data_IF_995827251311
#
_entry.id   IF_995827251311
#
_cell.length_a   1.000
_cell.length_b   1.000
_cell.length_c   1.000
_cell.angle_alpha   90.00
_cell.angle_beta   90.00
_cell.angle_gamma   90.00
#
_symmetry.space_group_name_H-M   'P 1'
#
loop_
_entity.id
_entity.type
_entity.pdbx_description
1 polymer ?
#
# COMPACT_ATOMS: atom_id res chain seq x y z
N UNK A 1 -3.81 -1.30 -44.38
CA UNK A 1 -3.54 -0.82 -43.24
C UNK A 1 -3.05 -1.57 -41.73
N UNK A 2 -1.73 -1.92 -41.93
CA UNK A 2 -1.25 -2.97 -41.12
C UNK A 2 -1.56 -2.33 -39.50
N UNK A 3 -1.96 -2.83 -38.72
CA UNK A 3 -1.64 -2.41 -37.56
C UNK A 3 -0.34 -2.16 -37.01
N UNK A 4 0.30 -1.02 -36.74
CA UNK A 4 1.62 -0.87 -36.16
C UNK A 4 1.40 -1.82 -35.05
N UNK A 5 2.20 -3.15 -34.71
CA UNK A 5 2.35 -3.66 -33.80
C UNK A 5 3.31 -2.45 -32.42
N UNK A 6 2.22 -2.24 -31.44
CA UNK A 6 3.38 -1.46 -30.50
C UNK A 6 4.29 -2.34 -30.29
N UNK A 7 5.92 -2.16 -30.04
CA UNK A 7 6.57 -2.96 -29.63
C UNK A 7 5.89 -3.53 -28.29
N UNK A 8 6.00 -5.03 -28.40
CA UNK A 8 6.18 -5.38 -27.16
C UNK A 8 7.54 -5.12 -26.03
N UNK A 9 6.76 -4.65 -24.97
CA UNK A 9 7.85 -4.71 -23.80
C UNK A 9 8.37 -5.73 -23.85
N UNK A 10 9.84 -5.08 -23.61
CA UNK A 10 11.03 -6.27 -23.71
C UNK A 10 11.51 -6.51 -22.03
N UNK A 11 10.78 -6.11 -21.30
CA UNK A 11 11.33 -5.72 -19.51
C UNK A 11 10.46 -6.69 -19.24
N UNK A 12 11.37 -7.22 -18.10
CA UNK A 12 10.33 -8.36 -16.94
C UNK A 12 9.44 -7.62 -16.43
N UNK A 13 8.43 -7.92 -16.09
CA UNK A 13 7.30 -7.24 -15.08
C UNK A 13 7.20 -7.74 -13.61
N UNK A 14 6.81 -6.75 -12.44
CA UNK A 14 6.71 -7.70 -11.47
C UNK A 14 5.68 -6.50 -11.05
N UNK A 15 4.44 -7.24 -10.30
CA UNK A 15 3.36 -6.74 -9.68
C UNK A 15 3.21 -7.19 -8.22
N UNK A 16 3.20 -6.08 -7.51
CA UNK A 16 2.86 -5.73 -6.39
C UNK A 16 1.77 -5.39 -5.91
N UNK A 17 1.02 -6.07 -4.77
CA UNK A 17 -0.05 -5.85 -4.16
C UNK A 17 -0.03 -4.87 -2.78
N UNK A 18 -1.31 -4.10 -2.81
CA UNK A 18 -1.68 -3.25 -1.51
C UNK A 18 -1.38 -4.16 -0.32
N UNK A 19 -2.05 -3.68 1.38
CA UNK A 19 -1.97 -4.26 2.72
C UNK A 19 -3.23 -5.31 2.10
N UNK A 20 -2.92 -6.26 2.72
CA UNK A 20 -4.14 -7.36 2.99
C UNK A 20 -4.21 -7.87 1.10
N UNK A 21 -3.58 -7.35 0.55
CA UNK A 21 -3.87 -7.86 -1.39
C UNK A 21 -2.70 -9.13 -1.58
N UNK A 22 -2.30 -10.01 -0.47
CA UNK A 22 -1.52 -11.20 -0.52
C UNK A 22 -2.44 -12.47 0.17
N UNK A 23 -2.65 -13.80 -0.33
CA UNK A 23 -2.78 -14.61 0.71
C UNK A 23 -1.95 -15.29 1.94
N UNK A 24 -2.21 -15.44 2.89
CA UNK A 24 -1.14 -15.60 4.05
C UNK A 24 -1.75 -17.10 4.44
N UNK A 25 -0.97 -18.25 4.67
CA UNK A 25 -0.68 -19.54 5.07
C UNK A 25 0.13 -19.09 6.24
N UNK A 26 -0.18 -20.28 7.39
CA UNK A 26 0.79 -20.73 8.74
C UNK A 26 1.56 -21.70 7.59
N UNK A 27 2.97 -21.46 8.06
CA UNK A 27 3.80 -22.74 7.34
C UNK A 27 3.46 -24.21 8.00
N UNK A 28 3.42 -24.10 9.65
CA UNK A 28 3.58 -25.19 9.98
C UNK A 28 2.07 -26.14 9.89
N UNK A 29 1.08 -25.80 9.62
CA UNK A 29 0.02 -26.28 9.58
C UNK A 29 -0.25 -26.13 8.14
N UNK A 30 -0.20 -25.76 7.14
CA UNK A 30 -0.45 -25.08 6.07
C UNK A 30 -2.14 -24.92 6.15
N UNK A 31 -2.78 -24.30 6.82
CA UNK A 31 -3.71 -23.27 7.37
C UNK A 31 -4.13 -22.27 6.53
N UNK A 32 -4.76 -21.69 5.91
CA UNK A 32 -5.10 -20.15 5.13
C UNK A 32 -5.23 -19.53 5.99
N UNK A 33 -4.45 -18.47 6.68
CA UNK A 33 -4.57 -17.45 7.35
C UNK A 33 -5.44 -16.23 7.56
N UNK A 34 -5.32 -15.60 5.69
CA UNK A 34 -5.53 -14.91 5.19
C UNK A 34 -6.10 -14.58 3.96
N UNK A 35 -7.27 -14.90 3.26
CA UNK A 35 -7.38 -15.65 1.95
C UNK A 35 -9.08 -15.08 1.50
N UNK A 36 -9.47 -14.64 0.37
CA UNK A 36 -10.69 -14.80 -0.26
C UNK A 36 -11.33 -15.66 -1.07
N UNK A 37 -11.34 -17.10 -0.07
CA UNK A 37 -12.53 -18.00 -0.53
C UNK A 37 -13.97 -17.86 0.08
N UNK A 38 -15.35 -18.00 -0.36
CA UNK A 38 -16.78 -17.43 0.58
C UNK A 38 -16.58 -18.59 1.49
N UNK A 39 -16.39 -19.77 1.63
CA UNK A 39 -16.21 -20.46 3.07
C UNK A 39 -14.87 -19.95 4.00
N UNK A 40 -14.05 -20.08 3.47
CA UNK A 40 -13.09 -19.54 4.66
C UNK A 40 -13.54 -17.99 5.00
N UNK A 41 -14.16 -17.22 4.32
CA UNK A 41 -14.60 -15.86 4.98
C UNK A 41 -15.78 -16.00 6.20
N UNK A 42 -16.31 -17.03 5.83
CA UNK A 42 -17.58 -17.17 7.12
C UNK A 42 -17.08 -18.12 8.16
N UNK A 43 -15.65 -18.37 7.80
CA UNK A 43 -14.97 -19.44 9.44
C UNK A 43 -13.83 -18.50 9.97
N UNK A 44 -13.28 -17.99 9.35
CA UNK A 44 -12.26 -17.22 9.49
C UNK A 44 -12.87 -15.99 10.62
N UNK A 45 -13.98 -15.36 10.35
CA UNK A 45 -14.23 -14.31 10.62
C UNK A 45 -15.68 -14.17 11.84
N UNK A 46 -15.55 -15.76 12.08
CA UNK A 46 -16.87 -15.66 12.86
C UNK A 46 -16.02 -16.67 14.30
N UNK A 47 -15.21 -16.97 14.01
CA UNK A 47 -14.19 -17.54 15.21
C UNK A 47 -13.02 -16.33 15.64
N UNK A 48 -12.84 -16.19 16.95
CA UNK A 48 -12.37 -15.51 17.63
C UNK A 48 -10.85 -15.78 17.50
N UNK A 49 -10.30 -17.13 16.87
CA UNK A 49 -8.92 -17.83 16.80
C UNK A 49 -8.30 -17.76 15.71
N UNK A 50 -9.55 -17.19 14.53
CA UNK A 50 -8.39 -17.13 13.20
C UNK A 50 -7.86 -15.53 13.19
N UNK A 51 -8.35 -14.01 13.58
CA UNK A 51 -7.96 -12.97 13.93
C UNK A 51 -6.40 -13.78 14.65
N UNK A 52 -6.61 -14.08 15.82
CA UNK A 52 -5.30 -14.37 16.73
C UNK A 52 -4.59 -14.74 16.05
N UNK A 53 -4.44 -15.62 15.52
CA UNK A 53 -3.42 -16.29 14.17
C UNK A 53 -2.74 -15.04 13.40
N UNK A 54 -3.56 -13.84 13.12
CA UNK A 54 -2.70 -12.95 12.04
C UNK A 54 -1.89 -12.00 13.16
N UNK A 55 -2.35 -12.00 14.04
CA UNK A 55 -1.02 -11.09 14.96
C UNK A 55 0.36 -11.49 14.85
N UNK A 56 0.90 -10.60 15.02
CA UNK A 56 2.66 -10.89 15.03
C UNK A 56 2.67 -11.06 16.46
N UNK A 57 3.61 -12.69 16.54
CA UNK A 57 4.51 -13.00 17.60
C UNK A 57 5.12 -12.34 18.34
N UNK A 58 5.32 -11.99 19.60
CA UNK A 58 6.84 -11.57 19.90
C UNK A 58 8.47 -11.73 19.07
N UNK A 59 8.46 -13.03 19.01
CA UNK A 59 10.07 -13.63 17.74
C UNK A 59 9.05 -12.97 16.45
N UNK A 60 8.22 -12.85 15.93
CA UNK A 60 8.13 -11.50 14.67
C UNK A 60 8.62 -10.47 14.96
N UNK A 61 8.28 -9.86 15.88
CA UNK A 61 8.04 -8.49 16.03
C UNK A 61 9.68 -8.60 15.87
N UNK A 62 10.52 -9.18 16.76
CA UNK A 62 11.65 -9.41 17.01
C UNK A 62 12.68 -9.54 15.75
N UNK A 63 12.29 -9.87 14.77
CA UNK A 63 12.58 -10.29 13.04
C UNK A 63 12.65 -11.71 13.10
N UNK A 64 12.80 -12.29 13.98
CA UNK A 64 12.59 -13.95 13.43
C UNK A 64 11.24 -14.35 12.88
N UNK A 65 11.20 -13.77 11.38
CA UNK A 65 10.16 -13.95 10.78
C UNK A 65 10.02 -15.34 9.78
N UNK A 66 9.08 -16.22 9.94
CA UNK A 66 9.31 -17.48 9.08
C UNK A 66 7.78 -18.08 9.24
N UNK A 67 7.05 -18.03 10.50
CA UNK A 67 5.56 -18.82 10.91
C UNK A 67 4.60 -18.46 9.49
N UNK A 68 4.94 -17.66 9.34
CA UNK A 68 3.38 -16.98 8.49
C UNK A 68 3.49 -17.12 6.81
N UNK A 69 3.74 -17.44 5.57
CA UNK A 69 4.33 -17.42 4.31
C UNK A 69 3.15 -16.82 3.34
N UNK A 70 3.23 -15.72 2.51
CA UNK A 70 2.38 -15.01 1.28
C UNK A 70 2.43 -16.28 0.48
N UNK A 71 1.21 -16.91 -0.37
CA UNK A 71 1.44 -17.80 -1.75
C UNK A 71 1.10 -17.47 -2.66
N UNK A 72 0.48 -16.24 -3.05
CA UNK A 72 -0.18 -15.43 -4.17
C UNK A 72 -0.96 -13.88 -3.89
N UNK A 73 -1.34 -13.49 -5.21
CA UNK A 73 -2.16 -12.24 -4.57
C UNK A 73 -3.37 -12.80 -4.16
N UNK A 74 -4.21 -12.00 -3.98
CA UNK A 74 -5.52 -12.36 -3.62
C UNK A 74 -6.33 -12.14 -4.85
N UNK A 75 -6.65 -13.38 -5.41
CA UNK A 75 -8.13 -13.30 -6.50
C UNK A 75 -9.12 -13.83 -5.80
N UNK A 76 -10.21 -13.00 -6.40
CA UNK A 76 -11.54 -13.48 -6.68
C UNK A 76 -12.00 -14.41 -8.05
N UNK A 77 -12.81 -15.41 -7.92
CA UNK A 77 -13.61 -15.82 -9.16
C UNK A 77 -14.52 -14.44 -9.50
N UNK A 78 -14.44 -14.18 -11.12
CA UNK A 78 -14.69 -13.38 -11.48
C UNK A 78 -16.41 -13.39 -11.63
N UNK A 79 -17.06 -14.59 -11.26
CA UNK A 79 -18.70 -14.74 -11.15
C UNK A 79 -18.94 -14.65 -9.15
N UNK A 80 -18.29 -13.40 -8.35
CA UNK A 80 -18.82 -14.06 -7.18
C UNK A 80 -19.53 -12.85 -6.99
N UNK A 81 -21.18 -12.99 -6.31
CA UNK A 81 -22.07 -12.15 -6.07
C UNK A 81 -22.01 -11.31 -4.81
N UNK A 82 -22.10 -9.84 -5.13
CA UNK A 82 -21.91 -9.44 -3.65
C UNK A 82 -20.76 -8.83 -3.13
N UNK A 83 -19.96 -8.70 -4.02
CA UNK A 83 -18.20 -7.52 -3.61
C UNK A 83 -18.38 -6.80 -4.50
N UNK A 84 -19.77 -6.14 -5.19
CA UNK A 84 -19.41 -4.81 -6.08
C UNK A 84 -18.40 -4.88 -6.73
N UNK A 85 -17.90 -5.87 -7.23
CA UNK A 85 -16.53 -5.91 -8.62
C UNK A 85 -15.83 -5.56 -8.57
N UNK A 86 -15.16 -5.67 -6.90
CA UNK A 86 -14.00 -5.56 -6.22
C UNK A 86 -13.03 -7.01 -7.11
N UNK A 87 -12.21 -6.77 -8.02
CA UNK A 87 -11.85 -7.23 -8.61
C UNK A 87 -9.86 -7.37 -8.60
N UNK A 88 -9.09 -8.43 -7.04
CA UNK A 88 -8.02 -7.52 -6.68
C UNK A 88 -6.96 -7.18 -7.65
N UNK A 89 -6.57 -8.35 -8.13
CA UNK A 89 -5.30 -8.59 -9.17
C UNK A 89 -5.57 -9.44 -10.15
N UNK A 90 -6.91 -9.92 -10.60
CA UNK A 90 -6.69 -11.18 -11.54
C UNK A 90 -7.26 -10.33 -13.04
N UNK A 91 -8.08 -9.69 -13.16
CA UNK A 91 -7.60 -8.48 -14.30
C UNK A 91 -6.47 -7.62 -14.46
N UNK A 92 -6.22 -7.02 -14.22
CA UNK A 92 -4.52 -6.41 -14.02
C UNK A 92 -3.41 -7.50 -14.54
N UNK A 93 -3.58 -8.28 -14.16
CA UNK A 93 -2.16 -9.39 -13.94
C UNK A 93 -3.11 -9.96 -15.22
N UNK A 94 -3.69 -10.18 -15.34
CA UNK A 94 -4.22 -10.96 -16.83
C UNK A 94 -3.50 -10.01 -18.56
N UNK A 95 -4.03 -8.28 -18.12
CA UNK A 95 -3.69 -7.30 -19.14
C UNK A 95 -2.38 -7.48 -19.24
N UNK A 96 -1.40 -7.32 -18.10
CA UNK A 96 -0.04 -7.40 -18.07
C UNK A 96 0.50 -8.35 -19.06
N UNK A 97 -0.06 -9.77 -18.43
CA UNK A 97 0.29 -10.83 -19.59
C UNK A 97 -0.09 -10.73 -20.72
N UNK A 98 -1.33 -10.28 -21.27
CA UNK A 98 -1.74 -9.94 -22.58
C UNK A 98 -0.85 -8.91 -23.34
N UNK A 99 0.16 -8.37 -22.58
CA UNK A 99 0.61 -6.88 -23.16
C UNK A 99 2.44 -7.13 -23.08
N UNK A 100 2.42 -8.65 -22.62
CA UNK A 100 3.88 -8.82 -22.21
C UNK A 100 4.39 -9.66 -23.03
N UNK A 101 5.81 -9.81 -23.47
CA UNK A 101 6.66 -10.64 -24.52
C UNK A 101 5.91 -11.83 -24.65
N UNK A 102 5.91 -12.46 -23.19
CA UNK A 102 5.85 -13.74 -22.67
C UNK A 102 5.15 -14.03 -21.61
N UNK A 103 4.62 -14.89 -20.91
CA UNK A 103 3.74 -15.15 -19.58
C UNK A 103 4.92 -14.97 -18.42
N UNK A 104 6.38 -15.99 -18.60
CA UNK A 104 7.25 -15.91 -17.84
C UNK A 104 8.12 -14.45 -17.59
N UNK A 105 7.89 -13.48 -18.46
CA UNK A 105 8.62 -11.57 -18.58
C UNK A 105 7.85 -11.49 -16.99
N UNK A 106 6.42 -11.81 -16.65
CA UNK A 106 5.53 -11.42 -15.99
C UNK A 106 5.70 -12.43 -14.61
N UNK A 107 5.72 -12.16 -13.32
CA UNK A 107 5.88 -12.57 -12.16
C UNK A 107 4.80 -11.47 -11.16
N UNK A 108 4.53 -12.12 -10.06
CA UNK A 108 3.44 -11.70 -9.21
C UNK A 108 4.59 -11.90 -7.63
N UNK A 109 4.35 -10.71 -6.83
CA UNK A 109 5.25 -10.97 -5.49
C UNK A 109 4.17 -10.23 -4.08
N UNK A 110 3.30 -11.58 -4.46
CA UNK A 110 2.93 -11.94 -2.59
C UNK A 110 3.60 -11.50 -1.38
N UNK A 111 3.45 -10.71 -0.52
CA UNK A 111 4.21 -10.77 0.96
C UNK A 111 3.16 -10.14 1.99
N UNK A 112 4.18 -10.22 3.33
CA UNK A 112 3.15 -11.01 4.70
C UNK A 112 3.12 -9.41 4.63
N UNK A 113 1.79 -9.13 4.15
CA UNK A 113 1.41 -7.26 4.77
C UNK A 113 1.07 -6.83 5.90
N UNK A 114 1.63 -7.88 6.79
CA UNK A 114 1.56 -7.75 8.33
C UNK A 114 3.37 -7.07 8.80
N UNK A 115 3.99 -7.50 8.39
CA UNK A 115 5.13 -6.65 8.31
C UNK A 115 5.78 -5.65 7.80
N UNK A 116 6.83 -5.02 8.36
CA UNK A 116 7.16 -3.54 7.79
C UNK A 116 7.51 -3.45 6.56
N UNK A 117 7.38 -2.14 5.65
CA UNK A 117 8.03 -2.24 4.49
C UNK A 117 9.21 -2.06 4.27
N UNK A 118 10.22 -2.22 5.12
CA UNK A 118 11.79 -2.43 4.98
C UNK A 118 11.86 -3.89 4.80
N UNK A 119 11.37 -4.61 5.63
CA UNK A 119 11.27 -6.45 5.72
C UNK A 119 10.75 -6.70 4.36
N UNK A 120 9.59 -6.17 3.59
CA UNK A 120 9.03 -6.69 2.61
C UNK A 120 9.99 -6.22 1.47
N UNK A 121 10.37 -5.40 1.28
CA UNK A 121 11.11 -4.78 0.11
C UNK A 121 12.73 -5.52 0.07
N UNK A 122 13.31 -6.22 1.58
CA UNK A 122 14.40 -6.53 1.30
C UNK A 122 14.03 -8.16 0.96
N UNK A 123 13.03 -8.89 0.80
CA UNK A 123 12.39 -9.85 0.03
C UNK A 123 11.95 -9.26 -0.83
N UNK A 124 11.64 -8.27 -1.63
CA UNK A 124 11.37 -7.99 -2.75
C UNK A 124 12.67 -8.28 -3.58
N UNK A 125 13.36 -7.71 -3.20
CA UNK A 125 14.86 -7.34 -3.86
C UNK A 125 15.74 -8.88 -4.15
N UNK A 126 15.53 -9.52 -3.58
CA UNK A 126 15.86 -11.31 -3.51
C UNK A 126 14.78 -11.48 -4.93
N UNK A 127 13.78 -11.31 -4.82
CA UNK A 127 12.53 -11.99 -6.05
C UNK A 127 12.65 -11.01 -7.01
N UNK A 128 12.88 -9.91 -7.28
CA UNK A 128 12.95 -9.03 -8.13
C UNK A 128 14.41 -9.49 -9.09
N UNK A 129 15.79 -9.56 -8.20
CA UNK A 129 16.78 -10.24 -9.07
C UNK A 129 17.02 -11.50 -9.77
N UNK A 130 16.44 -12.46 -8.73
CA UNK A 130 15.95 -13.72 -9.37
C UNK A 130 14.91 -13.59 -10.56
N UNK A 131 13.62 -12.71 -10.87
CA UNK A 131 12.69 -12.47 -11.88
C UNK A 131 13.64 -12.05 -12.98
N UNK A 132 13.97 -11.32 -12.66
CA UNK A 132 15.30 -10.51 -13.84
C UNK A 132 15.88 -11.39 -14.32
N UNK A 133 16.79 -12.05 -13.73
CA UNK A 133 17.84 -13.08 -13.98
C UNK A 133 17.09 -14.26 -14.98
N UNK A 134 15.98 -14.43 -14.42
CA UNK A 134 15.17 -15.89 -15.40
C UNK A 134 15.31 -15.07 -16.67
N UNK A 135 14.20 -14.07 -16.43
CA UNK A 135 14.11 -13.33 -17.61
C UNK A 135 15.24 -13.37 -18.81
N UNK A 136 16.31 -12.84 -18.42
CA UNK A 136 17.68 -12.43 -18.96
C UNK A 136 17.92 -14.01 -19.93
N UNK A 137 18.25 -14.78 -18.90
CA UNK A 137 18.24 -16.28 -19.16
C UNK A 137 17.19 -16.77 -20.34
N UNK A 138 16.04 -16.39 -20.49
CA UNK A 138 14.78 -17.26 -21.15
C UNK A 138 15.29 -17.24 -22.91
N UNK A 139 14.86 -17.81 -23.15
CA UNK A 139 15.14 -18.42 -24.76
C UNK A 139 14.21 -16.99 -25.40
N UNK A 140 13.01 -16.57 -25.22
CA UNK A 140 12.23 -15.46 -25.75
C UNK A 140 12.63 -14.42 -25.09
N UNK A 141 13.72 -14.41 -23.74
CA UNK A 141 13.89 -12.90 -22.84
C UNK A 141 15.16 -11.94 -23.86
N UNK A 142 15.51 -11.09 -23.20
CA UNK A 142 16.23 -9.93 -23.67
C UNK A 142 17.36 -10.01 -22.11
N UNK A 143 18.95 -10.11 -23.26
CA UNK A 143 19.65 -10.06 -22.24
C UNK A 143 19.88 -8.69 -21.41
N UNK A 144 19.30 -7.89 -22.45
CA UNK A 144 19.64 -6.15 -21.59
C UNK A 144 17.97 -5.97 -21.25
N UNK A 145 17.21 -6.60 -20.95
CA UNK A 145 15.82 -6.24 -19.82
C UNK A 145 16.31 -5.48 -19.11
N UNK A 146 15.57 -4.87 -18.61
CA UNK A 146 14.94 -4.03 -17.56
C UNK A 146 14.19 -4.59 -16.24
N UNK A 147 13.75 -4.10 -15.53
CA UNK A 147 12.19 -4.50 -14.54
C UNK A 147 11.77 -3.50 -14.48
N UNK A 148 10.85 -3.64 -14.51
CA UNK A 148 8.91 -2.79 -14.53
C UNK A 148 8.45 -3.35 -13.12
N UNK A 149 8.45 -2.17 -12.13
CA UNK A 149 7.24 -2.51 -10.99
C UNK A 149 6.30 -1.93 -11.11
N UNK A 150 4.97 -2.79 -10.86
CA UNK A 150 3.79 -2.13 -10.82
C UNK A 150 2.67 -2.62 -9.66
N UNK A 151 3.12 -1.34 -9.27
CA UNK A 151 2.54 -1.40 -7.62
C UNK A 151 1.79 -0.69 -7.27
N UNK A 152 0.58 -1.06 -6.43
CA UNK A 152 -0.44 -0.94 -5.73
C UNK A 152 -0.67 -0.55 -4.09
N UNK A 153 -0.88 0.82 -4.09
CA UNK A 153 -0.94 1.01 -2.92
C UNK A 153 0.36 0.62 -1.84
N UNK A 154 0.17 0.03 -0.79
CA UNK A 154 1.67 -0.20 0.09
C UNK A 154 2.10 -0.82 -0.90
N UNK A 155 2.45 -1.67 -1.98
CA UNK A 155 3.41 -2.22 -2.59
C UNK A 155 4.16 -1.15 -3.36
N UNK A 156 3.73 -0.10 -3.72
CA UNK A 156 4.34 1.43 -4.13
C UNK A 156 5.37 1.89 -3.07
N UNK A 157 5.21 1.77 -1.88
CA UNK A 157 6.47 2.05 -0.76
C UNK A 157 7.43 1.10 -0.30
N UNK A 158 7.17 0.00 -0.40
CA UNK A 158 8.05 -1.47 -1.06
C UNK A 158 8.79 -1.02 -2.02
N UNK A 159 8.40 -0.92 -3.12
CA UNK A 159 8.84 -0.79 -4.17
C UNK A 159 9.77 0.56 -4.11
N UNK A 160 9.75 1.63 -3.57
CA UNK A 160 10.32 3.16 -3.12
C UNK A 160 11.56 2.44 -2.60
N UNK A 161 11.11 1.51 -1.64
CA UNK A 161 12.21 1.39 -0.60
C UNK A 161 13.24 0.49 -1.26
N UNK A 162 12.66 -0.25 -2.04
CA UNK A 162 13.70 -1.43 -2.83
C UNK A 162 15.04 -0.87 -3.52
N UNK A 163 13.62 0.88 -4.81
CA UNK A 163 15.25 1.04 -5.69
C UNK A 163 15.67 2.24 -5.01
N UNK A 164 14.95 2.91 -3.93
CA UNK A 164 16.21 3.99 -3.50
C UNK A 164 16.99 3.55 -2.20
N UNK A 165 16.67 2.75 -1.16
CA UNK A 165 17.51 2.09 -0.37
C UNK A 165 18.08 0.86 -0.50
N UNK A 166 17.64 -0.33 -1.04
CA UNK A 166 18.32 -1.07 -1.28
C UNK A 166 18.79 -1.72 -2.63
N UNK A 167 19.57 -0.47 -3.19
CA UNK A 167 20.05 -0.59 -4.63
C UNK A 167 19.58 -0.92 -6.04
N UNK A 168 18.14 -1.08 -5.87
CA UNK A 168 17.20 -1.45 -6.88
C UNK A 168 16.90 -0.40 -8.30
N UNK A 169 17.67 0.70 -8.07
CA UNK A 169 17.87 1.23 -9.26
C UNK A 169 18.74 1.31 -10.34
N UNK A 170 19.59 -0.42 -9.96
CA UNK A 170 20.52 -0.55 -11.21
C UNK A 170 19.82 -1.21 -11.86
N UNK A 171 18.80 -2.17 -11.30
CA UNK A 171 17.45 -3.29 -12.10
C UNK A 171 16.59 -2.64 -12.45
N UNK A 172 15.99 -1.90 -11.93
CA UNK A 172 14.81 -1.11 -12.34
C UNK A 172 14.47 0.24 -13.31
N UNK A 173 13.63 0.08 -14.51
CA UNK A 173 14.21 0.58 -16.05
C UNK A 173 12.86 1.96 -15.18
N UNK A 174 11.45 1.05 -14.36
CA UNK A 174 10.45 2.39 -14.49
C UNK A 174 9.22 1.28 -13.09
N UNK A 175 9.21 2.12 -12.46
CA UNK A 175 7.91 1.66 -11.36
C UNK A 175 6.93 2.62 -11.63
N UNK A 176 5.66 1.90 -11.78
CA UNK A 176 4.05 2.32 -11.75
C UNK A 176 3.70 2.16 -10.61
N UNK A 177 3.18 3.12 -10.11
CA UNK A 177 2.50 3.76 -8.05
C UNK A 177 1.11 3.68 -8.69
N UNK A 178 -0.07 2.99 -7.76
CA UNK A 178 -1.27 2.72 -8.49
C UNK A 178 -1.39 3.65 -6.77
N UNK A 179 -2.17 4.43 -6.85
CA UNK A 179 -2.88 4.56 -5.58
C UNK A 179 -2.40 4.69 -4.15
N UNK A 180 -0.73 4.64 -4.28
CA UNK A 180 0.08 4.65 -2.65
C UNK A 180 0.45 5.82 -2.37
N UNK A 181 0.37 5.47 -1.04
CA UNK A 181 0.30 6.89 -0.12
C UNK A 181 1.72 6.76 0.25
N UNK A 182 2.01 7.28 -0.57
CA UNK A 182 3.72 7.85 0.07
C UNK A 182 4.08 8.72 1.07
N UNK A 183 2.94 9.70 1.27
CA UNK A 183 2.98 10.57 2.65
C UNK A 183 2.45 10.22 3.76
N UNK A 184 1.57 8.44 3.75
CA UNK A 184 1.02 7.85 4.72
C UNK A 184 -0.88 8.28 4.31
N UNK A 185 -1.87 8.03 4.87
CA UNK A 185 -2.65 8.40 4.75
C UNK A 185 -3.55 8.29 6.28
N UNK A 186 -4.42 9.33 6.57
CA UNK A 186 -5.38 9.71 7.54
C UNK A 186 -6.73 8.52 7.83
N UNK A 187 -6.69 7.71 7.20
CA UNK A 187 -7.42 6.54 6.66
C UNK A 187 -6.71 5.77 7.70
N UNK A 188 -5.48 5.47 7.50
CA UNK A 188 -4.65 4.01 8.73
C UNK A 188 -5.09 5.25 10.29
N UNK A 189 -4.76 5.92 10.38
CA UNK A 189 -4.97 6.52 11.80
C UNK A 189 -6.59 6.57 12.27
N UNK A 190 -7.73 6.39 11.10
CA UNK A 190 -8.80 6.07 11.37
C UNK A 190 -9.42 4.99 11.73
N UNK A 191 -8.73 3.99 11.10
CA UNK A 191 -8.14 2.56 11.11
C UNK A 191 -8.08 2.11 12.50
N UNK A 192 -7.16 2.69 12.74
CA UNK A 192 -6.36 2.27 14.47
C UNK A 192 -7.64 2.32 15.91
N UNK A 193 -7.81 3.55 15.46
CA UNK A 193 -9.04 4.67 16.25
C UNK A 193 -10.08 3.73 16.35
N UNK A 194 -10.72 3.64 15.16
CA UNK A 194 -12.23 3.31 15.07
C UNK A 194 -12.64 1.63 14.78
N UNK A 195 -11.25 1.26 14.09
CA UNK A 195 -11.44 0.13 13.52
C UNK A 195 -12.87 -0.20 12.37
N UNK A 196 -12.81 1.23 11.50
CA UNK A 196 -13.30 1.15 9.79
C UNK A 196 -11.98 1.62 9.03
N UNK A 197 -12.59 1.57 8.33
CA UNK A 197 -11.96 1.88 6.31
C UNK A 197 -10.79 0.84 5.97
N UNK A 198 -10.87 0.04 6.80
CA UNK A 198 -10.49 -1.42 6.66
C UNK A 198 -11.09 -1.76 4.91
N UNK A 199 -10.53 -2.24 4.20
CA UNK A 199 -11.12 -2.78 2.96
C UNK A 199 -12.12 -4.13 3.02
N UNK A 200 -12.34 -4.28 4.25
CA UNK A 200 -13.14 -5.70 4.41
C UNK A 200 -14.12 -5.22 5.75
N UNK A 201 -15.28 -5.62 5.46
CA UNK A 201 -16.23 -5.66 6.96
C UNK A 201 -15.73 -6.91 8.06
N UNK A 202 -15.16 -6.29 8.98
CA UNK A 202 -14.38 -6.98 9.88
C UNK A 202 -15.06 -6.28 11.31
N UNK A 203 -15.34 -6.94 12.38
CA UNK A 203 -15.67 -6.80 13.67
C UNK A 203 -14.85 -5.22 14.12
N UNK A 204 -14.87 -4.12 14.52
CA UNK A 204 -14.11 -3.31 14.86
C UNK A 204 -13.05 -3.03 16.27
N UNK A 205 -13.64 -3.98 16.84
CA UNK A 205 -12.61 -4.30 18.32
C UNK A 205 -11.31 -5.38 17.78
N UNK A 206 -11.67 -6.47 17.23
CA UNK A 206 -11.07 -7.19 16.44
C UNK A 206 -10.16 -6.42 15.64
N UNK A 207 -10.36 -5.92 15.07
CA UNK A 207 -9.72 -5.20 13.78
C UNK A 207 -8.88 -4.13 14.44
N UNK A 208 -9.14 -3.06 14.90
CA UNK A 208 -8.40 -2.24 15.95
C UNK A 208 -6.71 -3.55 16.45
N UNK A 209 -7.23 -4.43 17.30
CA UNK A 209 -6.37 -5.06 18.39
C UNK A 209 -5.42 -5.51 17.27
N UNK A 210 -5.80 -5.92 16.26
CA UNK A 210 -4.81 -6.80 14.90
C UNK A 210 -4.12 -5.14 14.80
N UNK A 211 -4.59 -4.33 14.10
CA UNK A 211 -3.48 -3.49 13.66
C UNK A 211 -2.91 -2.61 14.21
N UNK A 212 -3.03 -2.36 15.48
CA UNK A 212 -2.39 -2.19 17.04
C UNK A 212 -1.07 -2.73 16.85
N UNK A 213 -0.94 -4.07 16.39
CA UNK A 213 0.31 -4.90 16.44
C UNK A 213 1.19 -5.17 15.34
N UNK A 214 0.43 -4.46 14.16
CA UNK A 214 1.25 -4.70 12.54
C UNK A 214 2.14 -3.58 12.09
N UNK A 215 3.07 -3.72 11.80
CA UNK A 215 4.44 -3.26 10.90
C UNK A 215 3.58 -2.26 9.82
N UNK A 216 2.95 -3.03 9.40
CA UNK A 216 2.63 -2.85 8.03
C UNK A 216 1.55 -2.08 7.94
N UNK A 217 0.94 -2.00 8.36
CA UNK A 217 -0.47 -0.63 9.14
C UNK A 217 0.20 0.41 9.70
N UNK A 218 1.13 0.94 10.77
CA UNK A 218 1.71 1.52 10.78
C UNK A 218 2.45 2.28 9.57
N UNK A 219 3.30 1.97 9.09
CA UNK A 219 4.06 2.13 7.67
C UNK A 219 3.24 3.30 6.87
N UNK A 220 1.55 2.71 6.81
CA UNK A 220 0.88 3.61 6.18
C UNK A 220 0.34 4.97 6.96
N UNK A 221 0.77 5.17 8.03
CA UNK A 221 0.84 6.41 9.01
C UNK A 221 1.39 7.46 8.03
N UNK A 222 0.42 8.64 8.25
CA UNK A 222 1.18 9.99 7.55
C UNK A 222 2.08 10.42 8.05
N UNK A 223 2.78 11.23 7.45
CA UNK A 223 3.89 11.84 7.79
C UNK A 223 4.00 13.34 7.25
N UNK A 224 3.06 14.00 7.20
CA UNK A 224 2.73 15.45 6.78
C UNK A 224 1.89 16.10 7.70
N UNK A 225 2.29 17.18 7.58
CA UNK A 225 0.92 17.86 9.02
C UNK A 225 -0.45 17.70 8.59
N UNK A 226 -0.70 17.01 8.92
CA UNK A 226 -2.41 16.40 9.03
C UNK A 226 -3.37 16.76 10.15
N UNK A 227 -2.39 17.04 12.14
CA UNK A 227 -3.07 17.00 12.69
C UNK A 227 -3.52 18.24 12.89
N UNK A 228 -4.64 18.45 13.46
CA UNK A 228 -5.69 20.13 13.17
C UNK A 228 -5.89 20.51 14.84
N UNK A 229 -4.80 21.07 15.44
CA UNK A 229 -4.91 22.23 16.81
C UNK A 229 -5.35 23.16 16.68
N UNK A 230 -5.93 23.62 15.38
CA UNK A 230 -6.24 25.24 15.43
C UNK A 230 -5.05 26.14 15.09
N UNK A 231 -4.09 25.74 14.79
CA UNK A 231 -2.83 26.30 13.95
C UNK A 231 -2.91 25.90 12.24
N UNK A 232 -1.80 25.91 11.70
CA UNK A 232 -1.32 25.43 10.45
C UNK A 232 -1.00 24.07 10.14
N UNK A 233 -1.49 23.20 11.60
CA UNK A 233 -1.12 21.70 11.63
C UNK A 233 -0.14 21.43 12.24
N UNK A 234 0.03 19.66 12.83
CA UNK A 234 1.41 19.83 13.17
C UNK A 234 1.48 17.99 12.87
N UNK A 235 2.50 17.61 12.07
CA UNK A 235 2.95 16.15 12.35
C UNK A 235 2.24 15.00 13.33
N UNK A 236 1.78 13.61 12.83
CA UNK A 236 1.25 12.69 13.54
C UNK A 236 3.15 12.39 14.93
N UNK A 237 2.52 12.12 16.25
CA UNK A 237 3.89 11.79 16.79
C UNK A 237 3.06 10.67 17.83
N UNK A 238 4.29 9.71 17.96
CA UNK A 238 4.25 8.80 18.44
C UNK A 238 3.53 8.23 20.22
N UNK A 239 3.45 9.55 20.48
CA UNK A 239 2.26 9.84 21.79
C UNK A 239 0.78 9.98 21.17
N UNK A 240 0.66 10.74 20.01
CA UNK A 240 -1.03 10.43 19.52
C UNK A 240 -1.07 9.13 19.08
N UNK A 241 -0.11 8.55 18.47
CA UNK A 241 -0.66 7.47 17.99
C UNK A 241 -0.52 6.30 19.02
N UNK A 242 -0.66 6.20 20.47
CA UNK A 242 -0.57 5.98 21.65
C UNK A 242 -2.01 6.01 22.15
N UNK A 243 -2.58 7.40 22.20
CA UNK A 243 -3.46 7.78 22.72
C UNK A 243 -4.58 7.44 22.11
N UNK A 244 -4.85 6.99 20.49
CA UNK A 244 -5.48 6.53 19.93
C UNK A 244 -5.57 5.27 19.73
N UNK A 245 -4.97 4.47 20.44
CA UNK A 245 -4.75 2.73 20.25
C UNK A 245 -3.81 2.50 19.46
N UNK A 246 -2.85 2.81 18.99
CA UNK A 246 -2.41 2.33 18.11
C UNK A 246 -0.38 1.99 19.00
N UNK A 247 1.02 1.50 18.29
CA UNK A 247 1.43 1.33 18.91
C UNK A 247 2.98 2.36 18.57
N UNK A 248 3.14 2.93 19.88
CA UNK A 248 3.96 4.15 19.81
C UNK A 248 5.25 3.82 19.09
N UNK A 249 6.04 2.61 19.30
CA UNK A 249 7.25 1.89 18.79
C UNK A 249 6.95 1.76 17.33
N UNK A 250 6.00 1.45 17.19
CA UNK A 250 5.76 0.78 15.42
C UNK A 250 5.76 2.20 14.70
N UNK A 251 5.34 3.47 15.44
CA UNK A 251 4.85 4.72 15.54
C UNK A 251 6.36 5.30 14.71
N UNK A 252 6.89 5.46 15.86
CA UNK A 252 8.30 5.56 15.48
C UNK A 252 8.75 4.95 14.62
N UNK A 253 8.88 4.09 14.13
CA UNK A 253 9.65 3.41 13.55
C UNK A 253 9.62 3.45 11.60
N UNK A 254 7.94 3.49 11.92
CA UNK A 254 7.18 4.29 10.61
C UNK A 254 8.09 6.01 10.27
N UNK A 255 7.93 6.46 11.34
CA UNK A 255 8.48 8.20 11.15
C UNK A 255 10.14 7.94 10.42
N UNK A 256 10.96 7.11 10.90
CA UNK A 256 12.03 6.69 10.50
C UNK A 256 11.66 5.95 9.04
N UNK A 257 10.76 5.22 8.53
CA UNK A 257 10.98 5.13 7.37
C UNK A 257 10.33 6.23 6.37
N UNK A 258 9.22 6.98 6.77
CA UNK A 258 9.21 8.34 6.14
C UNK A 258 10.26 9.20 5.89
N UNK A 259 11.22 9.17 6.75
CA UNK A 259 12.16 10.24 6.38
C UNK A 259 13.22 9.35 5.50
N UNK A 260 13.26 8.32 5.68
CA UNK A 260 13.81 7.72 4.28
C UNK A 260 13.66 7.98 2.70
N UNK A 261 12.24 8.30 2.81
CA UNK A 261 11.70 8.89 1.83
C UNK A 261 11.72 10.31 1.63
N UNK A 262 12.30 11.57 2.24
CA UNK A 262 12.55 12.83 2.22
C UNK A 262 12.77 13.60 0.75
N UNK A 263 13.51 12.78 -0.08
CA UNK A 263 13.90 13.03 -0.93
C UNK A 263 12.90 12.85 -2.34
N UNK A 264 13.16 13.71 -3.42
CA UNK A 264 12.04 14.33 -4.38
C UNK A 264 12.01 12.78 -4.72
N UNK A 265 10.62 12.24 -5.78
CA UNK A 265 10.03 11.36 -6.64
C UNK A 265 11.53 11.26 -7.61
N UNK A 266 11.88 9.98 -7.81
CA UNK A 266 12.63 9.66 -8.79
C UNK A 266 11.90 9.82 -10.32
N UNK A 267 12.47 10.35 -11.05
CA UNK A 267 11.64 10.50 -12.62
C UNK A 267 11.49 8.73 -13.30
N UNK A 268 12.17 7.89 -12.52
CA UNK A 268 11.49 6.32 -12.82
C UNK A 268 10.61 6.23 -12.51
N UNK A 269 9.98 6.83 -11.41
CA UNK A 269 8.68 6.60 -10.87
C UNK A 269 7.19 7.03 -11.83
N UNK A 270 6.27 6.64 -12.10
CA UNK A 270 5.28 7.40 -12.97
C UNK A 270 4.22 7.04 -11.28
N UNK A 271 2.93 8.10 -11.51
CA UNK A 271 1.69 7.78 -10.47
C UNK A 271 0.55 7.63 -10.71
N UNK A 272 0.04 6.83 -10.84
CA UNK A 272 -1.69 6.99 -11.09
C UNK A 272 -2.41 7.12 -9.72
N UNK A 273 -2.92 8.15 -9.73
CA UNK A 273 -3.49 9.05 -8.94
C UNK A 273 -5.04 9.36 -8.77
N UNK A 274 -5.76 8.90 -8.15
CA UNK A 274 -7.45 9.37 -8.03
C UNK A 274 -7.30 10.15 -6.91
N UNK A 275 -8.35 11.62 -7.80
CA UNK A 275 -8.24 13.05 -7.55
C UNK A 275 -9.74 13.67 -7.60
N UNK A 276 -10.75 12.48 -7.35
CA UNK A 276 -12.14 13.32 -7.25
C UNK A 276 -13.10 12.33 -6.08
N UNK A 277 -12.79 11.81 -5.48
CA UNK A 277 -13.28 11.04 -4.66
C UNK A 277 -12.68 11.59 -3.28
N UNK A 278 -14.19 12.10 -2.42
CA UNK A 278 -13.83 13.09 -1.11
C UNK A 278 -12.78 12.03 -0.21
N UNK A 279 -11.84 12.23 0.11
CA UNK A 279 -10.66 11.98 0.89
C UNK A 279 -10.40 12.57 2.27
N UNK A 280 -10.18 11.61 3.47
CA UNK A 280 -9.96 12.19 4.70
C UNK A 280 -8.67 12.73 4.63
N UNK A 281 -8.07 14.11 4.41
CA UNK A 281 -6.43 14.75 4.28
C UNK A 281 -6.18 15.22 5.95
N UNK A 282 -6.52 15.13 6.47
CA UNK A 282 -6.13 15.79 8.41
C UNK A 282 -7.30 15.02 9.40
N UNK A 283 -6.90 15.24 10.39
CA UNK A 283 -7.77 15.01 11.71
C UNK A 283 -7.41 15.70 12.63
N UNK A 284 -8.89 15.98 13.90
CA UNK A 284 -8.02 16.74 15.04
C UNK A 284 -8.27 15.25 16.11
N UNK A 285 -7.67 15.04 16.99
CA UNK A 285 -7.79 14.38 18.08
C UNK A 285 -8.18 15.01 19.53
N UNK A 286 -9.39 14.57 20.19
CA UNK A 286 -10.03 14.91 21.23
C UNK A 286 -10.12 13.73 22.11
N UNK A 287 -9.51 13.98 23.06
CA UNK A 287 -9.33 12.85 24.17
C UNK A 287 -9.37 11.56 23.30
N UNK A 288 -8.44 11.20 22.45
CA UNK A 288 -8.11 10.15 22.22
C UNK A 288 -8.88 9.92 21.14
N UNK A 289 -9.99 10.21 20.52
CA UNK A 289 -10.96 10.15 19.17
C UNK A 289 -10.44 11.20 17.90
N UNK A 290 -10.60 10.23 17.71
CA UNK A 290 -9.93 10.73 15.66
C UNK A 290 -11.13 11.56 14.92
N UNK A 291 -11.32 12.28 14.85
CA UNK A 291 -12.58 12.50 14.02
C UNK A 291 -11.60 13.80 12.73
N UNK A 292 -12.22 12.76 11.57
CA UNK A 292 -11.45 13.13 10.20
C UNK A 292 -11.84 14.28 9.95
N UNK A 293 -11.35 15.09 9.10
CA UNK A 293 -11.42 15.96 7.81
C UNK A 293 -11.23 15.54 6.87
N UNK A 294 -11.70 16.33 5.81
CA UNK A 294 -11.81 16.60 4.20
C UNK A 294 -11.26 17.59 3.83
N UNK A 295 -10.05 18.08 4.66
CA UNK A 295 -9.75 19.06 3.87
C UNK A 295 -8.32 19.08 4.70
N UNK A 296 -6.69 19.98 4.48
CA UNK A 296 -5.76 19.93 5.13
C UNK A 296 -5.88 21.00 6.05
N UNK A 297 -5.08 20.83 7.40
CA UNK A 297 -5.34 22.19 8.58
C UNK A 297 -5.14 23.75 7.80
N UNK A 298 -5.75 24.87 8.23
CA UNK A 298 -5.53 25.94 7.80
C UNK A 298 -4.36 26.65 8.20
N UNK A 299 -3.91 27.39 6.64
CA UNK A 299 -2.43 28.09 7.42
C UNK A 299 -2.39 29.25 8.26
N UNK A 300 -3.77 29.51 8.16
CA UNK A 300 -3.83 30.70 9.10
C UNK A 300 -5.69 30.87 9.32
N UNK A 301 -6.13 31.40 10.41
CA UNK A 301 -7.55 31.68 10.63
C UNK A 301 -8.56 31.98 9.52
N UNK A 302 -7.77 33.24 8.68
CA UNK A 302 -8.40 33.89 7.13
C UNK A 302 -8.21 32.63 5.97
N UNK A 303 -7.31 31.81 6.05
CA UNK A 303 -6.87 30.91 5.29
C UNK A 303 -8.78 29.85 5.09
N UNK A 304 -9.35 29.54 3.64
CA UNK A 304 -10.35 29.08 3.19
C UNK A 304 -9.78 27.65 3.78
N UNK A 305 -10.66 26.54 4.24
CA UNK A 305 -10.63 25.32 3.93
C UNK A 305 -10.70 25.15 2.79
N UNK A 306 -10.13 24.44 1.85
CA UNK A 306 -10.26 23.48 0.49
C UNK A 306 -9.90 22.20 0.70
N UNK A 307 -10.92 20.94 0.14
CA UNK A 307 -11.00 19.69 -0.14
C UNK A 307 -10.35 19.75 -1.62
N UNK A 308 -9.02 19.01 -1.60
CA UNK A 308 -8.17 18.78 -2.64
C UNK A 308 -8.55 17.29 -3.09
N UNK A 309 -9.48 16.72 -2.63
CA UNK A 309 -9.77 15.16 -3.27
C UNK A 309 -9.09 14.43 -2.95
N UNK A 310 -9.08 12.90 -3.65
CA UNK A 310 -8.22 11.78 -3.42
C UNK A 310 -8.97 10.72 -4.23
N UNK A 311 -8.54 9.15 -3.84
CA UNK A 311 -9.27 8.42 -4.31
C UNK A 311 -10.23 7.49 -3.27
N UNK A 312 -10.51 8.05 -2.32
CA UNK A 312 -11.50 7.59 -1.08
C UNK A 312 -10.67 6.96 0.20
N UNK A 313 -9.02 7.16 -0.32
CA UNK A 313 -8.15 6.33 0.83
C UNK A 313 -7.09 7.22 0.71
N UNK A 314 -6.30 7.32 0.03
CA UNK A 314 -5.11 8.58 -0.03
C UNK A 314 -5.39 9.79 -0.86
N UNK A 315 -5.06 10.69 -0.07
CA UNK A 315 -5.08 12.47 -0.65
C UNK A 315 -4.48 12.25 -1.66
N UNK A 316 -4.69 13.26 -2.72
CA UNK A 316 -4.05 13.32 -3.87
C UNK A 316 -2.19 13.34 -4.16
N UNK A 317 -2.12 14.90 -3.08
CA UNK A 317 -0.57 15.39 -2.78
C UNK A 317 0.11 14.00 -2.26
N UNK A 318 -0.44 13.58 -1.14
CA UNK A 318 0.24 12.46 -0.29
C UNK A 318 0.51 11.29 -1.38
N UNK A 319 -0.25 11.01 -2.21
CA UNK A 319 0.19 9.86 -3.72
C UNK A 319 0.90 10.45 -5.03
N UNK A 320 1.40 11.18 -5.16
CA UNK A 320 2.44 11.75 -5.93
C UNK A 320 3.58 11.71 -5.92
N UNK A 321 4.42 11.01 -4.50
CA UNK A 321 5.84 10.73 -3.91
C UNK A 321 6.85 11.71 -3.91
N UNK A 322 6.30 12.55 -3.99
CA UNK A 322 6.89 14.22 -4.11
C UNK A 322 7.44 14.53 -2.48
N UNK A 323 8.29 15.79 -2.19
CA UNK A 323 8.08 16.22 -1.04
C UNK A 323 7.13 16.49 -0.17
N UNK A 324 6.45 17.01 0.99
CA UNK A 324 5.97 16.85 2.16
C UNK A 324 4.27 17.74 1.47
N UNK A 325 3.31 17.15 1.57
CA UNK A 325 2.19 18.00 0.70
C UNK A 325 2.01 19.46 1.99
N UNK A 326 1.81 20.04 1.15
CA UNK A 326 1.01 21.26 1.79
C UNK A 326 0.02 22.48 0.94
N UNK A 327 -0.97 21.68 0.10
CA UNK A 327 -1.89 21.93 0.19
C UNK A 327 -2.22 23.80 -1.62
N UNK A 328 -1.12 23.55 -1.62
CA UNK A 328 -0.63 24.50 -2.49
C UNK A 328 -1.22 23.91 -4.38
N UNK A 329 -1.22 22.83 -4.13
CA UNK A 329 -1.78 22.20 -5.56
C UNK A 329 -2.86 23.10 -5.77
N UNK A 330 -3.54 23.78 -7.16
CA UNK A 330 -4.45 23.93 -7.14
C UNK A 330 -5.36 22.54 -7.26
N UNK A 331 -6.85 22.88 -7.05
CA UNK A 331 -7.73 21.60 -6.76
C UNK A 331 -7.61 21.19 -8.14
N UNK A 332 -7.60 19.85 -8.83
CA UNK A 332 -7.71 19.34 -10.13
C UNK A 332 -9.00 19.55 -10.89
N UNK A 333 -9.11 21.14 -11.83
CA UNK A 333 -9.98 20.95 -12.54
C UNK A 333 -11.27 19.95 -12.95
N UNK A 334 -12.40 19.68 -12.53
CA UNK A 334 -13.20 18.87 -13.29
C UNK A 334 -13.41 19.34 -14.60
N UNK A 335 -12.91 18.86 -15.77
CA UNK A 335 -13.01 18.60 -16.82
C UNK A 335 -14.28 17.65 -17.46
N UNK A 336 -15.36 17.84 -16.94
CA UNK A 336 -16.26 17.19 -17.61
C UNK A 336 -16.00 17.37 -18.98
N UNK A 337 -15.55 16.01 -19.74
CA UNK A 337 -15.59 16.39 -21.30
C UNK A 337 -16.99 15.62 -21.18
N UNK A 338 -17.78 16.39 -22.56
CA UNK A 338 -19.49 16.34 -22.76
C UNK A 338 -19.58 14.56 -23.38
#
# INVERSE_FOLDING_TARGET
>A
MEKAALPLCRDAVLVLPGIMGSELVDVESGDILWGLSPKMYARFWTSAEGIRRLHLTDEERDGTCGRVRATRTLRFPSASPGLGGFEPYTALVKRIREQSPHPDSVAEFPYDWRLSVPTSAIRLAAAAEEHLRRWRQHPQGSRDAALVLVAHSMGGLIARYFTERLGGRDIVGQTIALGTPFNGAVKAVYLLNSGRGAPVPLPRARLRALAATLPGVHDLLPSYRCVDDGGAGRRLTPRDVAEIGGDPELAASSLRLHEAFSEPAPQSLSTVVGVFQPTMQSMRIEAGVVIPQWHLPAASAESKLVDHGGDGTVYVEAALGGVEPHGESPPVPCRHRP
#
